data_IF_479605796561
#
_entry.id   IF_479605796561
#
_cell.length_a   1.000
_cell.length_b   1.000
_cell.length_c   1.000
_cell.angle_alpha   90.00
_cell.angle_beta   90.00
_cell.angle_gamma   90.00
#
_symmetry.space_group_name_H-M   'P 1'
#
loop_
_entity.id
_entity.type
_entity.pdbx_description
1 polymer ?
#
# COMPACT_ATOMS: atom_id res chain seq x y z
N UNK A 1 -14.24 12.77 8.14
CA UNK A 1 -13.52 11.84 9.25
C UNK A 1 -11.83 12.04 8.83
N UNK A 2 -11.30 12.10 9.78
CA UNK A 2 -9.69 12.20 9.47
C UNK A 2 -9.18 10.84 9.93
N UNK A 3 -8.25 10.37 8.26
CA UNK A 3 -7.86 9.19 8.55
C UNK A 3 -6.10 9.54 9.18
N UNK A 4 -5.77 8.89 9.63
CA UNK A 4 -4.22 8.75 10.13
C UNK A 4 -3.64 8.20 8.98
N UNK A 5 -3.50 9.13 7.72
CA UNK A 5 -2.52 8.57 6.78
C UNK A 5 -1.40 8.61 6.82
N UNK A 6 -0.45 8.80 7.31
CA UNK A 6 0.99 8.51 8.11
C UNK A 6 0.78 6.68 8.61
N UNK A 7 0.20 6.82 9.37
CA UNK A 7 -0.17 5.40 9.88
C UNK A 7 -0.59 4.56 8.65
N UNK A 8 -1.06 5.04 8.15
CA UNK A 8 -1.92 4.11 6.44
C UNK A 8 -0.62 3.87 5.62
N UNK A 9 0.27 4.55 5.23
CA UNK A 9 1.47 4.62 4.37
C UNK A 9 2.67 3.79 4.92
N UNK A 10 2.33 3.33 5.94
CA UNK A 10 3.24 2.50 6.55
C UNK A 10 3.34 1.03 6.43
N UNK A 11 2.00 0.65 6.03
CA UNK A 11 1.18 -0.73 5.23
C UNK A 11 1.39 -0.39 4.27
N UNK A 12 1.87 0.24 3.59
CA UNK A 12 2.25 0.02 1.66
C UNK A 12 3.41 -0.46 1.39
N UNK A 13 4.62 -0.61 2.29
CA UNK A 13 5.64 -0.85 1.96
C UNK A 13 6.24 -1.77 2.77
N UNK A 14 7.13 -3.58 2.14
CA UNK A 14 7.37 -4.39 3.42
C UNK A 14 6.25 -5.63 3.69
N UNK A 15 4.46 -5.53 3.03
CA UNK A 15 3.32 -5.84 3.30
C UNK A 15 3.18 -6.54 3.02
N UNK A 16 3.29 -7.61 2.20
CA UNK A 16 2.92 -9.16 1.57
C UNK A 16 2.54 -9.53 2.19
N UNK A 17 2.01 -10.14 3.66
CA UNK A 17 1.73 -10.99 4.29
C UNK A 17 0.42 -9.99 4.93
N UNK A 18 0.45 -9.05 5.46
CA UNK A 18 -0.78 -8.41 5.58
C UNK A 18 -1.87 -7.96 4.19
N UNK A 19 -1.15 -7.72 3.31
CA UNK A 19 -1.75 -8.18 1.53
C UNK A 19 -2.81 -9.59 1.21
N UNK A 20 -2.06 -10.56 1.54
CA UNK A 20 -2.47 -11.92 1.68
C UNK A 20 -3.43 -12.29 3.05
N UNK A 21 -3.35 -11.76 4.08
CA UNK A 21 -4.80 -11.73 4.93
C UNK A 21 -5.79 -10.52 4.92
N UNK A 22 -5.42 -9.47 3.91
CA UNK A 22 -6.56 -8.79 3.21
C UNK A 22 -7.89 -9.55 2.89
N UNK A 23 -8.72 -8.64 2.63
CA UNK A 23 -10.05 -9.45 1.97
C UNK A 23 -9.91 -8.78 0.73
N UNK A 24 -9.51 -7.33 0.78
CA UNK A 24 -9.29 -6.34 -0.32
C UNK A 24 -8.23 -5.68 0.01
N UNK A 25 -7.47 -4.99 -1.38
CA UNK A 25 -6.69 -4.08 -1.59
C UNK A 25 -6.94 -2.98 -2.24
N UNK A 26 -6.30 -1.89 -2.03
CA UNK A 26 -6.88 -0.81 -2.54
C UNK A 26 -5.26 0.34 -3.42
N UNK A 27 -5.11 0.65 -4.34
CA UNK A 27 -4.21 1.35 -4.65
C UNK A 27 -4.60 2.86 -4.52
N UNK A 28 -3.79 3.62 -3.90
CA UNK A 28 -3.76 4.98 -3.80
C UNK A 28 -3.03 6.06 -4.57
N UNK A 29 -2.08 4.99 -5.77
CA UNK A 29 -2.35 6.19 -7.27
C UNK A 29 -3.53 6.11 -8.05
N UNK A 30 -4.43 4.83 -8.56
CA UNK A 30 -4.82 5.13 -9.36
C UNK A 30 -6.30 4.80 -8.53
N UNK A 31 -7.01 4.75 -7.40
CA UNK A 31 -8.09 4.57 -7.02
C UNK A 31 -9.05 3.06 -7.12
N UNK A 32 -7.60 2.06 -7.70
CA UNK A 32 -8.74 0.93 -8.43
C UNK A 32 -8.52 0.09 -7.03
N UNK A 33 -9.39 -0.94 -6.68
CA UNK A 33 -9.73 -2.00 -5.52
C UNK A 33 -9.94 -3.34 -6.28
N UNK A 34 -9.34 -4.20 -5.53
CA UNK A 34 -8.74 -5.34 -6.21
C UNK A 34 -8.86 -6.25 -4.98
N UNK A 35 -8.70 -7.50 -5.31
CA UNK A 35 -8.83 -8.72 -4.21
C UNK A 35 -7.08 -8.58 -4.60
N UNK A 36 -6.79 -9.27 -3.52
CA UNK A 36 -5.43 -9.45 -3.20
C UNK A 36 -4.61 -10.24 -4.28
N UNK A 37 -5.59 -11.53 -4.27
CA UNK A 37 -5.03 -12.68 -5.44
C UNK A 37 -5.24 -12.16 -6.87
N UNK A 38 -5.49 -10.84 -7.08
CA UNK A 38 -5.37 -10.31 -8.39
C UNK A 38 -3.40 -9.33 -8.71
N UNK A 39 -3.01 -9.23 -7.39
CA UNK A 39 -1.54 -9.06 -7.24
C UNK A 39 -0.62 -10.58 -7.53
N UNK A 40 0.12 -10.13 -8.63
CA UNK A 40 0.89 -11.35 -9.82
C UNK A 40 2.59 -10.54 -9.51
N UNK A 41 2.71 -8.85 -9.36
CA UNK A 41 3.90 -8.81 -9.38
C UNK A 41 4.37 -8.02 -8.10
N UNK A 42 5.73 -8.23 -7.59
CA UNK A 42 6.11 -7.89 -5.80
C UNK A 42 7.29 -7.84 -6.57
N UNK A 43 8.03 -6.34 -5.70
CA UNK A 43 9.14 -5.92 -5.63
C UNK A 43 10.26 -6.37 -4.32
N UNK A 44 11.27 -6.55 -4.07
CA UNK A 44 12.01 -6.36 -2.71
C UNK A 44 11.93 -4.71 -2.11
N UNK A 45 11.59 -4.81 -0.77
CA UNK A 45 11.64 -3.77 -0.42
C UNK A 45 12.92 -2.76 -0.88
N UNK A 46 12.71 -1.73 -1.29
CA UNK A 46 14.27 -0.63 -1.94
C UNK A 46 14.79 -0.77 0.00
N UNK A 47 15.91 -0.96 0.35
CA UNK A 47 17.32 -0.93 0.80
C UNK A 47 17.27 0.47 1.52
N UNK A 48 16.94 1.94 1.16
CA UNK A 48 16.29 2.80 1.39
C UNK A 48 15.25 2.64 2.83
N UNK A 49 14.13 1.96 3.30
CA UNK A 49 13.77 1.51 4.48
C UNK A 49 14.49 1.40 5.72
N UNK A 50 14.90 2.32 6.51
CA UNK A 50 15.47 2.60 7.67
C UNK A 50 16.42 1.51 8.33
N UNK A 51 17.51 1.21 7.81
CA UNK A 51 18.43 -0.12 7.93
C UNK A 51 19.42 -0.30 9.37
N UNK A 52 18.40 0.84 10.37
CA UNK A 52 18.46 0.52 11.68
C UNK A 52 17.11 -0.42 12.78
N UNK A 53 16.11 -0.86 11.59
CA UNK A 53 15.69 -2.09 11.80
C UNK A 53 16.31 -3.03 11.63
N UNK A 54 16.55 -3.60 13.09
CA UNK A 54 16.94 -5.16 13.12
C UNK A 54 15.98 -6.33 13.06
N UNK A 55 14.96 -5.93 12.00
CA UNK A 55 13.92 -7.14 11.48
C UNK A 55 14.49 -7.52 9.97
N UNK A 56 15.23 -8.65 9.97
CA UNK A 56 15.77 -9.09 8.93
C UNK A 56 13.73 -10.03 8.60
N UNK A 57 12.74 -9.26 8.50
CA UNK A 57 11.35 -9.44 7.35
C UNK A 57 11.88 -8.97 5.97
N UNK A 58 12.55 -9.31 5.14
CA UNK A 58 12.48 -9.66 3.70
C UNK A 58 10.84 -9.60 3.27
N UNK A 59 10.18 -8.41 3.57
CA UNK A 59 8.94 -8.48 2.89
C UNK A 59 8.82 -7.69 1.66
N UNK A 60 8.50 -8.45 0.90
CA UNK A 60 8.27 -7.61 -1.10
C UNK A 60 6.85 -6.39 -0.86
N UNK A 61 7.35 -5.64 -1.47
CA UNK A 61 5.98 -4.90 -1.78
C UNK A 61 5.39 -5.35 -3.03
N UNK A 62 3.95 -4.72 -3.12
CA UNK A 62 3.21 -5.09 -4.00
C UNK A 62 2.95 -4.17 -5.14
N UNK A 63 2.94 -4.30 -6.48
CA UNK A 63 2.82 -3.72 -7.61
C UNK A 63 1.38 -3.57 -7.50
N UNK A 64 0.92 -2.48 -7.80
CA UNK A 64 -1.14 -2.66 -8.16
C UNK A 64 -1.33 -3.15 -9.73
N UNK A 65 -1.64 -4.27 -9.78
CA UNK A 65 -2.17 -5.05 -11.08
C UNK A 65 -3.14 -3.93 -11.73
N UNK A 66 -3.23 -3.11 -11.88
CA UNK A 66 -4.27 -2.08 -12.95
C UNK A 66 -3.01 -0.97 -13.57
N UNK A 67 -1.80 -0.57 -12.00
CA UNK A 67 -1.24 0.62 -12.80
C UNK A 67 0.48 0.52 -12.85
N UNK A 68 0.87 -0.55 -11.68
CA UNK A 68 1.95 -1.07 -11.57
C UNK A 68 2.46 -0.29 -11.04
N UNK A 69 2.05 0.71 -9.71
CA UNK A 69 2.32 1.54 -8.73
C UNK A 69 2.67 0.92 -7.48
N UNK A 70 3.76 1.11 -6.51
CA UNK A 70 3.95 0.22 -5.33
C UNK A 70 3.18 0.70 -4.63
N UNK A 71 1.73 1.63 -4.49
CA UNK A 71 1.09 2.82 -3.88
C UNK A 71 -0.31 1.32 -3.18
N UNK A 72 0.10 0.70 -3.23
CA UNK A 72 -0.79 -0.49 -2.22
C UNK A 72 -1.09 -0.76 -1.11
N UNK A 73 -2.74 -0.81 -0.92
CA UNK A 73 -2.69 -0.84 0.88
C UNK A 73 -3.91 -1.88 1.12
N UNK A 74 -3.56 -3.38 2.15
CA UNK A 74 -4.43 -3.97 2.27
C UNK A 74 -5.87 -3.65 3.82
N UNK A 75 -6.65 -4.37 3.42
CA UNK A 75 -8.06 -3.84 4.11
C UNK A 75 -7.47 -4.24 6.13
N UNK A 76 -6.60 -5.18 5.80
CA UNK A 76 -6.06 -5.98 7.29
C UNK A 76 -5.12 -4.77 8.05
N UNK A 77 -4.80 -3.54 7.36
CA UNK A 77 -4.20 -2.98 8.01
C UNK A 77 -5.26 -1.76 8.83
N UNK A 78 -6.43 -2.13 8.62
CA UNK A 78 -7.41 -1.93 9.52
C UNK A 78 -7.93 -0.41 9.17
N UNK A 79 -7.70 -0.08 7.87
CA UNK A 79 -8.25 1.12 6.83
C UNK A 79 -9.31 0.83 6.09
N UNK A 80 -10.50 1.87 5.50
CA UNK A 80 -11.19 1.67 4.98
C UNK A 80 -11.02 1.82 3.57
N UNK A 81 -10.98 0.91 2.99
CA UNK A 81 -10.21 1.41 1.15
C UNK A 81 -11.57 1.58 0.39
N UNK A 82 -12.09 2.99 0.93
CA UNK A 82 -13.06 3.19 0.20
C UNK A 82 -12.70 4.37 -0.53
N UNK A 83 -12.97 5.09 -1.74
CA UNK A 83 -12.78 6.09 -2.57
C UNK A 83 -12.42 7.45 -1.87
N UNK A 84 -13.18 8.07 -0.41
CA UNK A 84 -12.70 9.32 0.08
C UNK A 84 -11.24 8.71 0.68
N UNK A 85 -10.72 7.72 1.35
CA UNK A 85 -9.38 7.67 1.70
C UNK A 85 -8.63 6.81 1.13
N UNK A 86 -8.88 6.47 0.05
CA UNK A 86 -7.73 6.26 -1.59
C UNK A 86 -7.50 7.51 -1.81
N UNK A 87 -8.15 8.79 -2.02
CA UNK A 87 -8.07 9.99 -2.18
C UNK A 87 -7.19 10.76 -1.47
N UNK A 88 -7.58 10.82 -0.51
CA UNK A 88 -6.78 11.24 1.00
C UNK A 88 -5.17 10.95 1.18
N UNK A 89 -5.19 9.65 0.72
CA UNK A 89 -3.69 9.13 0.77
C UNK A 89 -3.37 9.72 -0.73
N UNK A 90 -3.70 9.39 -1.72
CA UNK A 90 -3.28 10.08 -3.18
C UNK A 90 -2.86 11.42 -3.23
N UNK A 91 -3.59 12.56 -2.56
CA UNK A 91 -4.02 14.22 -2.46
C UNK A 91 -2.23 14.20 -1.49
N UNK A 92 -1.67 13.30 -0.50
CA UNK A 92 -1.21 13.50 0.43
C UNK A 92 0.34 13.34 -0.38
N UNK A 93 0.58 11.93 -1.07
CA UNK A 93 1.77 11.84 -1.55
C UNK A 93 2.15 12.06 -3.10
N UNK A 94 0.96 12.02 -3.49
CA UNK A 94 0.92 12.34 -5.44
C UNK A 94 0.25 13.70 -5.74
N UNK A 95 0.05 14.44 -4.76
CA UNK A 95 -0.91 15.55 -5.01
C UNK A 95 -0.22 16.77 -5.55
N UNK A 96 1.65 16.52 -6.02
CA UNK A 96 1.95 17.70 -6.89
C UNK A 96 2.14 17.40 -8.28
N UNK A 97 1.69 16.07 -9.00
CA UNK A 97 1.58 15.92 -9.81
C UNK A 97 0.81 16.25 -10.86
N UNK A 98 0.58 17.38 -11.57
CA UNK A 98 -0.19 18.45 -12.55
C UNK A 98 0.11 17.98 -13.89
#
# INVERSE_FOLDING_TARGET
MSFDLDRAHRHSAGHRAELLASERCGCFYCLAVFLPQAIDEWIDAADDADADSDDNETGTTALCPVCGIDAVIGSAAGFPLQREFLQAMRARWFGGMD
#
